data_IF_738560610067
#
_entry.id   IF_738560610067
#
_cell.length_a   1.000
_cell.length_b   1.000
_cell.length_c   1.000
_cell.angle_alpha   90.00
_cell.angle_beta   90.00
_cell.angle_gamma   90.00
#
_symmetry.space_group_name_H-M   'P 1'
#
loop_
_entity.id
_entity.type
_entity.pdbx_description
1 polymer ?
#
# COMPACT_ATOMS: atom_id res chain seq x y z
N UNK A 1 -5.17 -34.02 2.75
CA UNK A 1 -6.02 -33.00 2.32
C UNK A 1 -4.89 -31.97 1.95
N UNK A 2 -4.14 -31.45 1.41
CA UNK A 2 -4.03 -30.05 1.51
C UNK A 2 -4.85 -29.25 0.95
N UNK A 3 -4.91 -28.57 2.54
CA UNK A 3 -6.27 -27.11 2.14
C UNK A 3 -4.81 -26.34 0.85
N UNK A 4 -5.82 -25.89 -0.82
CA UNK A 4 -5.26 -25.35 -1.23
C UNK A 4 -4.92 -23.83 -0.42
N UNK A 5 -3.70 -23.38 -0.24
CA UNK A 5 -3.07 -22.49 0.53
C UNK A 5 -3.89 -20.82 0.03
N UNK A 6 -5.19 -20.34 0.50
CA UNK A 6 -5.59 -19.16 -0.56
C UNK A 6 -5.32 -18.47 -0.36
N UNK A 7 -4.06 -18.04 -1.07
CA UNK A 7 -3.11 -16.63 -0.96
C UNK A 7 -3.99 -15.55 -0.71
N UNK A 8 -4.12 -14.98 0.87
CA UNK A 8 -4.73 -13.98 1.19
C UNK A 8 -4.64 -12.59 -0.05
N UNK A 9 -4.90 -11.96 -0.53
CA UNK A 9 -4.46 -10.71 -1.16
C UNK A 9 -4.72 -9.54 -0.61
N UNK A 10 -4.17 -8.33 -0.65
CA UNK A 10 -4.54 -7.30 0.02
C UNK A 10 -4.97 -6.50 -1.19
N UNK A 11 -5.88 -5.35 -0.44
CA UNK A 11 -6.54 -4.10 -1.37
C UNK A 11 -6.48 -2.96 -0.88
N UNK A 12 -5.76 -2.00 -1.53
CA UNK A 12 -5.44 -0.69 -1.19
C UNK A 12 -6.15 0.77 -2.23
N UNK A 13 -6.52 1.50 -0.89
CA UNK A 13 -6.90 2.72 -2.19
C UNK A 13 -5.55 3.62 -1.36
N UNK A 14 -5.03 4.56 -2.49
CA UNK A 14 -4.40 5.56 -2.24
C UNK A 14 -4.67 6.90 -2.54
N UNK A 15 -4.98 8.01 -1.75
CA UNK A 15 -5.19 9.30 -2.65
C UNK A 15 -4.33 10.07 -1.79
N UNK A 16 -4.24 11.47 -2.66
CA UNK A 16 -3.57 12.51 -2.63
C UNK A 16 -4.13 13.60 -1.80
N UNK A 17 -3.84 14.31 -0.77
CA UNK A 17 -4.69 15.49 0.00
C UNK A 17 -3.80 16.39 0.12
N UNK A 18 -3.58 17.31 -0.95
CA UNK A 18 -2.37 18.41 -0.61
C UNK A 18 -0.78 17.72 -0.83
N UNK A 19 -0.47 17.37 0.51
CA UNK A 19 1.28 17.04 1.07
C UNK A 19 0.71 15.93 2.06
N UNK A 20 -0.57 15.37 2.21
CA UNK A 20 -0.74 14.36 2.81
C UNK A 20 -0.81 12.78 1.70
N UNK A 21 -0.03 11.75 1.55
CA UNK A 21 -0.79 10.33 1.40
C UNK A 21 -1.68 9.71 2.39
N UNK A 22 -3.23 9.56 1.85
CA UNK A 22 -3.99 8.70 2.58
C UNK A 22 -4.02 7.05 2.13
N UNK A 23 -4.02 6.42 2.74
CA UNK A 23 -4.18 5.17 2.14
C UNK A 23 -5.36 3.89 3.13
N UNK A 24 -6.22 3.55 2.60
CA UNK A 24 -7.62 3.08 3.20
C UNK A 24 -7.32 1.69 2.92
N UNK A 25 -7.07 0.60 3.79
CA UNK A 25 -7.35 -0.77 3.14
C UNK A 25 -8.92 -1.28 3.11
N UNK A 26 -8.93 -2.06 1.84
CA UNK A 26 -10.38 -2.69 1.81
C UNK A 26 -10.19 -4.10 2.41
N UNK A 27 -9.19 -4.61 2.54
CA UNK A 27 -9.05 -6.00 2.57
C UNK A 27 -7.40 -6.39 2.71
N UNK A 28 -7.02 -7.68 3.65
CA UNK A 28 -5.85 -7.91 4.13
C UNK A 28 -4.74 -7.30 4.95
N UNK A 29 -5.54 -6.12 5.72
CA UNK A 29 -4.34 -5.56 6.48
C UNK A 29 -5.50 -5.47 7.94
N UNK A 30 -4.26 -5.19 9.43
CA UNK A 30 -4.97 -5.06 10.30
C UNK A 30 -5.52 -3.30 10.50
N UNK A 31 -5.35 -2.98 9.68
CA UNK A 31 -5.58 -1.15 10.15
C UNK A 31 -6.90 -1.01 8.75
N UNK A 32 -7.52 0.11 8.95
CA UNK A 32 -8.37 0.48 7.94
C UNK A 32 -7.82 1.85 7.44
N UNK A 33 -7.24 2.46 7.78
CA UNK A 33 -6.51 3.62 6.84
C UNK A 33 -5.53 4.51 7.23
N UNK A 34 -4.57 4.38 7.01
CA UNK A 34 -3.32 5.53 7.17
C UNK A 34 -3.14 6.36 6.59
N UNK A 35 -2.66 7.97 7.52
CA UNK A 35 -2.15 9.16 6.56
C UNK A 35 -0.89 9.14 7.32
N UNK A 36 0.05 9.96 6.19
CA UNK A 36 1.12 10.22 6.69
C UNK A 36 1.81 11.96 5.32
N UNK A 37 3.11 12.12 5.61
CA UNK A 37 3.32 13.38 4.99
C UNK A 37 3.58 12.67 3.64
N UNK A 38 3.60 13.08 2.71
CA UNK A 38 4.05 12.99 1.54
C UNK A 38 5.68 12.75 1.45
N UNK A 39 6.71 11.35 1.19
CA UNK A 39 7.90 11.22 1.08
C UNK A 39 8.50 12.36 0.55
N UNK A 40 9.43 13.08 1.21
CA UNK A 40 10.36 14.19 0.62
C UNK A 40 11.54 13.78 -0.09
N UNK A 41 11.64 13.91 -1.30
CA UNK A 41 12.97 13.60 -2.18
C UNK A 41 14.00 12.46 -1.42
N UNK A 42 13.30 11.18 -1.85
CA UNK A 42 14.00 10.57 -2.24
C UNK A 42 13.56 9.56 -0.70
N UNK A 43 13.05 10.06 -0.04
CA UNK A 43 12.61 9.13 1.26
C UNK A 43 11.34 8.23 0.78
N UNK A 44 11.55 6.50 1.30
CA UNK A 44 10.74 5.68 0.68
C UNK A 44 9.81 5.59 2.73
N UNK A 45 8.72 5.09 2.69
CA UNK A 45 7.88 4.81 3.55
C UNK A 45 7.47 3.29 2.69
N UNK A 46 8.03 2.36 4.12
CA UNK A 46 7.73 1.14 3.89
C UNK A 46 6.14 1.17 4.71
N UNK A 47 4.91 -0.10 3.83
CA UNK A 47 3.71 -0.07 4.37
C UNK A 47 3.41 -1.78 4.30
N UNK A 48 3.24 -2.39 5.58
CA UNK A 48 3.40 -3.84 5.60
C UNK A 48 1.40 -4.12 5.70
N UNK A 49 0.87 -5.26 6.21
CA UNK A 49 -0.35 -5.72 6.99
C UNK A 49 -0.79 -5.23 7.99
N UNK A 50 0.69 -4.58 9.07
CA UNK A 50 0.58 -3.94 10.18
C UNK A 50 0.50 -2.53 10.29
N UNK A 51 0.67 -2.14 9.31
CA UNK A 51 0.74 -0.78 9.08
C UNK A 51 1.92 0.18 8.36
N UNK A 52 2.48 1.13 8.64
CA UNK A 52 4.05 2.05 8.70
C UNK A 52 4.87 0.79 9.63
N UNK A 53 6.19 0.86 8.60
CA UNK A 53 7.02 -0.55 9.38
C UNK A 53 7.58 0.53 10.64
N UNK A 54 7.94 0.53 12.10
CA UNK A 54 8.18 1.91 12.73
C UNK A 54 7.07 1.91 13.75
N UNK A 55 5.72 2.00 12.88
CA UNK A 55 4.53 2.57 13.42
C UNK A 55 3.59 1.56 13.77
N UNK A 56 4.17 -0.04 14.34
CA UNK A 56 2.75 -1.02 13.96
C UNK A 56 1.65 -0.89 14.60
N UNK A 57 0.08 -1.57 14.26
CA UNK A 57 -0.60 -1.92 14.51
C UNK A 57 -0.55 -3.18 15.02
N UNK A 58 -1.50 -3.48 16.28
CA UNK A 58 -1.63 -4.76 16.58
C UNK A 58 -3.43 -5.45 15.54
N UNK A 59 -3.03 -6.43 15.05
CA UNK A 59 -4.27 -7.02 14.63
C UNK A 59 -5.32 -7.40 15.86
N UNK A 60 -6.74 -7.42 15.32
CA UNK A 60 -7.79 -8.48 15.99
C UNK A 60 -7.63 -9.50 15.28
N UNK A 61 -7.47 -9.66 14.33
CA UNK A 61 -7.72 -10.93 13.51
C UNK A 61 -6.72 -11.13 12.41
N UNK A 62 -5.85 -12.12 12.52
CA UNK A 62 -4.57 -12.47 12.10
C UNK A 62 -4.92 -13.53 11.14
N UNK A 63 -5.89 -14.00 11.06
CA UNK A 63 -6.43 -14.81 10.58
C UNK A 63 -7.04 -14.37 8.93
N UNK A 64 -6.98 -12.91 8.76
CA UNK A 64 -7.52 -12.98 7.46
C UNK A 64 -6.30 -11.73 6.62
N UNK A 65 -5.51 -11.69 7.38
CA UNK A 65 -4.13 -10.51 6.97
C UNK A 65 -3.38 -11.13 5.76
N UNK A 66 -3.38 -10.04 4.96
CA UNK A 66 -2.59 -10.74 3.90
C UNK A 66 -0.89 -10.64 3.88
N UNK A 67 -0.12 -11.73 3.36
CA UNK A 67 1.18 -11.43 3.51
C UNK A 67 2.13 -10.52 2.29
N UNK A 68 1.79 -9.01 2.84
CA UNK A 68 2.31 -8.64 1.92
C UNK A 68 3.56 -6.94 2.69
N UNK A 69 4.54 -6.66 1.70
CA UNK A 69 4.76 -5.48 2.49
C UNK A 69 5.88 -4.61 1.00
N UNK A 70 5.94 -3.55 1.02
CA UNK A 70 6.14 -2.66 -0.20
C UNK A 70 6.77 -1.31 0.20
N UNK A 71 7.22 -0.23 -0.37
CA UNK A 71 7.96 0.78 0.06
C UNK A 71 7.25 2.06 -1.05
N UNK A 72 6.70 3.04 -0.50
CA UNK A 72 6.01 3.98 -1.49
C UNK A 72 7.38 5.08 -1.89
N UNK A 73 7.37 5.54 -2.78
CA UNK A 73 8.31 7.57 -2.29
C UNK A 73 7.59 8.25 -3.71
N UNK A 74 7.94 9.23 -3.66
CA UNK A 74 7.86 10.31 -4.49
C UNK A 74 8.78 10.99 -5.26
N UNK A 75 9.07 10.36 -6.58
CA UNK A 75 10.02 11.18 -7.19
C UNK A 75 9.65 11.96 -8.25
N UNK A 76 10.41 13.19 -8.58
CA UNK A 76 9.70 13.90 -9.87
C UNK A 76 8.14 14.40 -10.28
N UNK A 77 7.32 14.12 -9.14
CA UNK A 77 6.03 14.08 -8.78
C UNK A 77 5.16 13.21 -8.93
N UNK A 78 5.96 11.82 -9.71
CA UNK A 78 5.67 10.36 -9.41
C UNK A 78 5.36 9.54 -8.28
N UNK A 79 5.00 9.06 -8.11
CA UNK A 79 4.44 7.39 -6.74
C UNK A 79 5.64 6.39 -7.71
N UNK A 80 6.33 6.09 -6.51
CA UNK A 80 7.19 4.87 -6.97
C UNK A 80 6.77 3.60 -6.07
N UNK A 81 6.32 2.73 -6.26
CA UNK A 81 5.95 1.72 -5.54
C UNK A 81 7.43 0.56 -6.08
N UNK A 82 7.60 0.05 -4.93
CA UNK A 82 9.15 -1.09 -4.69
C UNK A 82 8.29 -2.39 -3.57
N UNK A 83 8.35 -2.92 -4.72
CA UNK A 83 7.65 -4.50 -4.20
C UNK A 83 8.64 -5.01 -2.79
N UNK A 84 7.98 -5.62 -2.05
CA UNK A 84 9.71 -6.10 -0.83
C UNK A 84 8.90 -8.30 -1.12
N UNK A 85 7.41 -8.02 -0.11
CA UNK A 85 6.71 -9.21 -0.38
C UNK A 85 5.54 -9.26 -0.88
N UNK A 86 4.70 -10.53 -1.20
CA UNK A 86 3.40 -10.48 -1.30
C UNK A 86 3.02 -10.06 -2.19
N UNK A 87 3.99 -9.35 -3.01
CA UNK A 87 3.48 -8.53 -4.58
C UNK A 87 3.94 -9.38 -5.85
N UNK A 88 3.33 -9.41 -6.49
CA UNK A 88 3.74 -10.06 -8.16
C UNK A 88 4.16 -8.94 -8.85
N UNK A 89 4.99 -8.16 -8.89
CA UNK A 89 5.39 -6.85 -9.36
C UNK A 89 6.72 -6.37 -8.00
N UNK A 90 8.05 -5.86 -9.10
CA UNK A 90 8.90 -5.52 -8.37
C UNK A 90 9.23 -4.10 -8.24
N UNK A 91 8.57 -2.98 -9.18
CA UNK A 91 8.31 -1.94 -9.22
C UNK A 91 7.16 -1.52 -9.90
N UNK A 92 6.69 -0.39 -9.58
CA UNK A 92 5.18 0.40 -9.96
C UNK A 92 5.57 1.91 -10.12
N UNK A 93 5.13 2.41 -11.20
CA UNK A 93 5.00 3.78 -10.86
C UNK A 93 3.84 4.71 -11.60
N UNK A 94 3.45 5.71 -10.96
CA UNK A 94 2.02 6.15 -11.12
C UNK A 94 2.47 7.72 -10.83
N UNK A 95 0.76 8.56 -11.38
CA UNK A 95 0.55 9.70 -11.00
C UNK A 95 -0.98 9.64 -11.15
N UNK A 96 -1.26 10.97 -9.77
CA UNK A 96 -2.52 11.15 -9.71
C UNK A 96 -2.74 12.65 -10.60
N UNK A 97 -3.51 12.94 -11.24
CA UNK A 97 -3.04 13.72 -12.23
C UNK A 97 -4.20 15.19 -11.54
N UNK A 98 -5.17 14.94 -10.69
CA UNK A 98 -5.66 15.74 -9.73
C UNK A 98 -5.72 15.37 -8.80
N UNK A 99 -6.72 16.48 -8.14
CA UNK A 99 -6.84 16.70 -6.42
C UNK A 99 -8.42 15.67 -6.40
N UNK A 100 -7.92 14.54 -5.42
CA UNK A 100 -9.08 13.50 -5.11
C UNK A 100 -8.78 12.24 -6.49
N UNK A 101 -7.93 11.96 -7.46
CA UNK A 101 -7.25 11.01 -8.26
C UNK A 101 -7.58 10.00 -7.21
N UNK A 102 -7.67 8.35 -7.30
CA UNK A 102 -7.24 7.46 -6.71
C UNK A 102 -6.92 6.51 -7.29
N UNK A 103 -5.92 5.73 -6.64
CA UNK A 103 -5.13 4.53 -6.77
C UNK A 103 -5.44 3.36 -6.80
N UNK A 104 -6.04 2.79 -7.15
CA UNK A 104 -6.32 1.03 -6.61
C UNK A 104 -5.15 0.10 -6.65
N UNK A 105 -4.30 -0.40 -5.47
CA UNK A 105 -3.03 -1.23 -5.25
C UNK A 105 -3.50 -2.22 -5.04
N UNK A 106 -2.96 -3.19 -5.61
CA UNK A 106 -2.94 -4.59 -4.71
C UNK A 106 -1.99 -5.75 -5.60
N UNK A 107 -1.84 -6.91 -4.81
CA UNK A 107 -0.89 -7.84 -5.33
C UNK A 107 -0.72 -7.79 -6.89
N UNK A 108 -1.59 -7.71 -7.36
CA UNK A 108 -1.11 -7.88 -9.25
C UNK A 108 -1.02 -6.32 -10.17
N UNK A 109 -0.99 -5.60 -9.10
CA UNK A 109 -0.93 -4.34 -9.60
C UNK A 109 -1.37 -2.63 -9.31
N UNK A 110 -1.06 -1.33 -10.04
CA UNK A 110 -1.86 -0.56 -9.59
C UNK A 110 -2.82 -0.15 -10.77
N UNK A 111 -3.67 0.62 -10.70
CA UNK A 111 -4.66 1.46 -11.20
C UNK A 111 -5.20 2.44 -10.61
N UNK A 112 -5.16 3.41 -11.99
CA UNK A 112 -5.43 4.96 -11.13
C UNK A 112 -7.01 4.86 -11.73
N UNK A 113 -7.26 5.78 -11.42
CA UNK A 113 -9.16 6.22 -11.38
C UNK A 113 -9.32 7.75 -10.77
#
# INVERSE_FOLDING_TARGET
MGSADQKKTFNLTITQEGKEIKMECRAGCAWESLSFESPRRGLAVTVDQFGMVGKRQTASNPDELAEFSFSIAKVRGEYKLTGIDGTAWESLTFTLPEDNSKAILSSGGVRVR
#
